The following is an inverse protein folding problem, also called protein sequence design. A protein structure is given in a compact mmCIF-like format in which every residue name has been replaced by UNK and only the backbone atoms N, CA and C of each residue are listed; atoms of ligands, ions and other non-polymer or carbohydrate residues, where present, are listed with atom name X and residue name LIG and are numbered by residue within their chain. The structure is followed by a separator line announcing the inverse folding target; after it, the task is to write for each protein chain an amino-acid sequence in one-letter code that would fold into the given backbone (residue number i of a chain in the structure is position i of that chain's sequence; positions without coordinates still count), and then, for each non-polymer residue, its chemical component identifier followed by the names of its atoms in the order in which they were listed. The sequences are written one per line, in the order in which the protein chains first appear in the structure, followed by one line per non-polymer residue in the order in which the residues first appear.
data_IF_847842673600
#
_entry.id   IF_847842673600
#
_cell.length_a   1.000
_cell.length_b   1.000
_cell.length_c   1.000
_cell.angle_alpha   90.00
_cell.angle_beta   90.00
_cell.angle_gamma   90.00
#
_symmetry.space_group_name_H-M   'P 1'
#
loop_
_entity.id
_entity.type
_entity.pdbx_description
1 polymer ?
#
# COMPACT_ATOMS: atom_id res chain seq x y z
N UNK A 1 -10.43 16.61 -11.63
CA UNK A 1 -9.29 16.50 -11.26
C UNK A 1 -9.12 15.25 -10.15
N UNK A 2 -8.24 14.52 -9.60
CA UNK A 2 -8.52 13.11 -8.66
C UNK A 2 -6.97 13.55 -8.19
N UNK A 3 -6.82 12.81 -7.06
CA UNK A 3 -5.67 13.01 -5.61
C UNK A 3 -4.81 11.69 -6.34
N UNK A 4 -3.50 12.75 -6.97
CA UNK A 4 -2.20 11.85 -7.53
C UNK A 4 -1.79 10.54 -6.98
N UNK A 5 -1.09 9.45 -6.95
CA UNK A 5 -0.21 8.98 -5.92
C UNK A 5 1.03 7.68 -6.44
N UNK A 6 1.37 7.66 -6.06
CA UNK A 6 2.86 6.23 -6.12
C UNK A 6 2.56 5.09 -5.06
N UNK A 7 2.24 3.82 -5.84
CA UNK A 7 2.14 3.17 -5.44
C UNK A 7 3.37 2.22 -5.18
N UNK A 8 4.55 1.85 -4.32
CA UNK A 8 6.27 1.37 -4.51
C UNK A 8 6.11 0.34 -3.81
N UNK A 9 6.93 -0.79 -4.24
CA UNK A 9 7.43 -2.26 -4.11
C UNK A 9 8.99 -1.85 -3.81
N UNK A 10 9.69 -2.29 -2.65
CA UNK A 10 11.24 -2.01 -2.59
C UNK A 10 11.46 -3.71 -2.15
N UNK A 11 12.49 -4.34 -2.96
CA UNK A 11 12.65 -5.80 -2.32
C UNK A 11 14.07 -5.64 -3.12
N UNK A 12 14.52 -7.14 -2.74
CA UNK A 12 16.29 -7.38 -2.74
C UNK A 12 17.05 -6.15 -3.21
N UNK A 13 17.09 -4.69 -1.88
CA UNK A 13 17.81 -3.59 -1.96
C UNK A 13 17.43 -2.46 -3.51
N UNK A 14 16.68 -2.70 -3.47
CA UNK A 14 16.04 -2.08 -4.79
C UNK A 14 14.62 -1.52 -5.02
N UNK A 15 14.46 -0.42 -5.44
CA UNK A 15 13.09 -0.75 -6.65
C UNK A 15 12.50 -0.98 -7.38
N UNK A 16 11.23 -2.18 -7.24
CA UNK A 16 10.82 -3.14 -8.68
C UNK A 16 9.67 -3.02 -9.12
N UNK A 17 8.60 -1.50 -8.39
CA UNK A 17 7.45 -1.34 -8.46
C UNK A 17 7.30 -0.26 -8.02
N UNK A 18 7.25 1.26 -9.20
CA UNK A 18 6.97 2.58 -8.82
C UNK A 18 5.20 2.80 -9.93
N UNK A 19 4.32 2.60 -9.56
CA UNK A 19 3.43 2.96 -10.00
C UNK A 19 2.47 4.04 -9.57
N UNK A 20 2.62 4.53 -11.07
CA UNK A 20 1.73 6.32 -10.86
C UNK A 20 0.13 6.11 -10.76
N UNK A 21 0.02 6.22 -10.06
CA UNK A 21 -2.21 7.05 -9.98
C UNK A 21 -2.41 7.61 -9.92
N UNK A 22 -3.39 7.80 -10.52
CA UNK A 22 -3.86 9.23 -11.27
C UNK A 22 -5.37 9.24 -10.44
N UNK A 23 -6.39 8.84 -9.40
CA UNK A 23 -7.27 9.17 -9.07
C UNK A 23 -6.99 8.38 -7.47
N UNK A 24 -7.78 8.93 -6.83
CA UNK A 24 -8.42 8.38 -5.05
C UNK A 24 -6.94 8.07 -4.41
N UNK A 25 -5.35 8.83 -4.40
CA UNK A 25 -4.38 8.30 -3.72
C UNK A 25 -4.87 8.39 -1.96
N UNK A 26 -6.17 8.57 -1.86
CA UNK A 26 -5.92 8.92 -0.17
C UNK A 26 -5.74 7.82 0.58
N UNK A 27 -5.27 7.80 1.86
CA UNK A 27 -5.15 6.72 2.80
C UNK A 27 -6.56 5.96 2.69
N UNK A 28 -7.67 6.45 2.85
CA UNK A 28 -9.04 5.64 2.98
C UNK A 28 -9.51 5.01 1.64
N UNK A 29 -8.49 5.45 0.53
CA UNK A 29 -9.10 4.49 -0.45
C UNK A 29 -7.96 3.66 -1.14
N UNK A 30 -6.80 3.85 -1.34
CA UNK A 30 -5.54 2.99 -1.86
C UNK A 30 -4.95 2.70 -0.50
N UNK A 31 -4.85 3.26 0.66
CA UNK A 31 -3.71 2.79 1.59
C UNK A 31 -4.93 1.90 2.09
N UNK A 32 -6.04 1.49 2.17
CA UNK A 32 -6.85 0.54 2.58
C UNK A 32 -6.71 -0.90 1.38
N UNK A 33 -6.54 -0.63 0.09
CA UNK A 33 -6.45 -1.20 -0.91
C UNK A 33 -5.42 -2.16 -0.49
N UNK A 34 -4.02 -1.57 -0.32
CA UNK A 34 -2.73 -2.20 0.30
C UNK A 34 -3.46 -2.63 1.54
N UNK A 35 -3.64 -2.16 2.84
CA UNK A 35 -3.69 -2.76 3.90
C UNK A 35 -4.69 -4.28 3.76
N UNK A 36 -5.64 -4.48 2.93
CA UNK A 36 -6.72 -5.18 2.63
C UNK A 36 -5.55 -6.46 1.90
N UNK A 37 -4.53 -6.35 0.87
CA UNK A 37 -3.59 -7.30 0.59
C UNK A 37 -2.87 -8.09 1.22
N UNK A 38 -2.28 -7.00 2.13
CA UNK A 38 -0.66 -6.98 3.19
C UNK A 38 -1.46 -7.72 4.34
N UNK A 39 -2.82 -7.37 4.41
CA UNK A 39 -3.32 -8.33 5.82
C UNK A 39 -3.28 -9.81 5.66
N UNK A 40 -3.31 -10.24 4.55
CA UNK A 40 -3.15 -11.96 4.22
C UNK A 40 -2.03 -11.91 3.72
N UNK A 41 -1.37 -13.13 4.77
CA UNK A 41 -0.18 -13.45 4.45
C UNK A 41 0.51 -13.95 2.95
N UNK A 42 -0.63 -15.39 3.15
CA UNK A 42 -0.47 -15.50 1.34
C UNK A 42 -0.47 -14.46 -0.08
N UNK A 43 -0.92 -13.82 0.41
CA UNK A 43 -0.71 -12.59 -0.74
C UNK A 43 0.53 -11.90 -0.67
N UNK A 44 1.02 -11.97 -0.21
CA UNK A 44 2.83 -11.67 0.50
C UNK A 44 4.22 -12.39 -0.75
N UNK A 45 3.20 -14.04 0.02
CA UNK A 45 4.24 -15.00 -0.91
C UNK A 45 3.74 -15.19 -2.24
N UNK A 46 2.79 -15.24 -2.86
CA UNK A 46 2.37 -14.93 -4.23
C UNK A 46 2.95 -13.43 -4.52
N UNK A 47 2.39 -12.45 -4.07
CA UNK A 47 3.69 -11.46 -4.63
C UNK A 47 4.81 -11.30 -4.79
N UNK A 48 5.74 -12.07 -4.07
CA UNK A 48 7.14 -12.31 -3.59
C UNK A 48 7.48 -13.49 -5.05
N UNK A 49 6.69 -14.12 -5.39
CA UNK A 49 6.92 -15.17 -6.68
C UNK A 49 6.64 -14.46 -7.77
N UNK A 50 5.24 -13.81 -7.41
CA UNK A 50 5.06 -12.96 -8.92
C UNK A 50 6.24 -12.10 -9.16
N UNK A 51 6.87 -11.14 -8.58
CA UNK A 51 7.69 -10.35 -8.80
C UNK A 51 9.19 -10.76 -9.54
N UNK A 52 9.55 -12.19 -9.55
CA UNK A 52 9.96 -12.69 -10.52
C UNK A 52 10.02 -12.56 -12.11
N UNK A 53 8.67 -12.11 -12.48
CA UNK A 53 8.19 -12.27 -13.76
C UNK A 53 7.85 -10.57 -14.09
N UNK A 54 8.29 -9.55 -13.48
CA UNK A 54 8.49 -8.39 -13.67
C UNK A 54 9.58 -8.22 -14.85
N UNK A 55 9.17 -7.99 -15.71
CA UNK A 55 10.23 -6.92 -16.66
C UNK A 55 9.94 -5.59 -17.16
N UNK A 56 11.15 -5.06 -17.15
CA UNK A 56 11.54 -3.07 -17.38
C UNK A 56 11.45 -3.24 -19.25
N UNK A 57 10.16 -2.56 -19.41
CA UNK A 57 10.42 -2.65 -21.43
C UNK A 57 11.21 -1.75 -22.02
N UNK A 58 11.75 -2.14 -23.05
CA UNK A 58 12.81 -0.88 -23.88
C UNK A 58 11.84 0.20 -24.03
N UNK A 59 12.61 0.75 -24.91
CA UNK A 59 11.23 2.25 -25.68
C UNK A 59 10.84 1.24 -27.09
N UNK A 60 11.25 0.39 -27.31
CA UNK A 60 10.98 -0.34 -28.91
C UNK A 60 9.88 -1.01 -28.59
N UNK A 61 9.66 -1.85 -27.20
CA UNK A 61 8.94 -2.76 -26.66
C UNK A 61 7.19 -1.56 -25.75
N UNK A 62 7.80 -0.56 -25.37
CA UNK A 62 6.41 0.33 -25.10
C UNK A 62 6.25 1.01 -26.66
N UNK A 63 6.74 1.19 -27.42
CA UNK A 63 6.47 1.55 -28.76
C UNK A 63 5.37 0.33 -29.40
N UNK A 64 6.07 -1.16 -29.45
CA UNK A 64 4.84 -1.90 -29.92
C UNK A 64 3.94 -2.56 -29.21
N UNK A 65 3.99 -2.06 -27.23
CA UNK A 65 2.81 -2.35 -26.61
C UNK A 65 1.74 -1.49 -27.20
N UNK A 66 1.99 -0.27 -27.63
CA UNK A 66 1.10 1.06 -27.44
C UNK A 66 0.21 1.03 -29.16
N UNK A 67 1.25 0.42 -30.45
CA UNK A 67 0.88 0.17 -31.83
C UNK A 67 -0.01 -1.11 -31.48
N UNK A 68 0.22 -1.74 -30.74
CA UNK A 68 -0.77 -3.24 -30.40
C UNK A 68 -2.48 -3.00 -29.49
N UNK A 69 -2.55 -1.97 -28.48
CA UNK A 69 -3.56 -1.24 -28.22
C UNK A 69 -4.09 -0.34 -29.23
N UNK A 70 -3.44 0.23 -29.71
CA UNK A 70 -3.91 1.13 -31.17
C UNK A 70 -4.67 0.27 -32.44
N UNK A 71 -4.39 -0.48 -32.72
CA UNK A 71 -4.84 -1.67 -33.15
C UNK A 71 -5.83 -2.31 -32.89
N UNK A 72 -5.88 -3.12 -31.64
CA UNK A 72 -7.37 -3.45 -30.63
C UNK A 72 -7.85 -2.35 -30.96
N UNK A 73 -7.61 -1.45 -30.37
CA UNK A 73 -8.68 -0.13 -30.29
C UNK A 73 -9.69 -0.10 -32.06
N UNK A 74 -9.15 0.41 -32.64
CA UNK A 74 -9.25 0.31 -34.23
C UNK A 74 -9.74 -0.54 -34.65
N UNK A 75 -9.80 -1.72 -34.19
CA UNK A 75 -10.67 -3.22 -34.71
C UNK A 75 -11.91 -3.24 -33.76
N UNK A 76 -12.04 -2.34 -32.42
CA UNK A 76 -13.23 -2.44 -31.70
C UNK A 76 -14.29 -1.77 -32.52
N UNK A 77 -13.57 -0.12 -33.16
CA UNK A 77 -14.04 0.99 -33.81
C UNK A 77 -14.60 0.10 -35.37
N UNK A 78 -14.10 -0.69 -36.13
CA UNK A 78 -14.44 -1.18 -37.32
C UNK A 78 -15.77 -1.90 -37.06
N UNK A 79 -15.52 -2.72 -36.17
CA UNK A 79 -16.44 -3.57 -35.51
C UNK A 79 -17.89 -3.12 -34.93
N UNK A 80 -17.56 -1.83 -35.20
CA UNK A 80 -18.89 -1.49 -34.23
C UNK A 80 -19.15 -1.30 -32.67
N UNK A 81 -18.34 -1.64 -32.25
CA UNK A 81 -17.67 -2.45 -30.51
C UNK A 81 -17.65 -0.68 -29.94
N UNK A 82 -17.37 0.07 -30.55
CA UNK A 82 -17.10 1.16 -29.62
C UNK A 82 -17.95 2.12 -29.45
N UNK A 83 -18.69 1.52 -28.16
CA UNK A 83 -20.31 2.12 -27.80
C UNK A 83 -20.03 2.91 -26.83
N UNK A 84 -19.26 3.68 -26.53
CA UNK A 84 -19.60 5.48 -25.65
C UNK A 84 -19.12 4.99 -24.45
N UNK A 85 -18.34 4.41 -23.72
CA UNK A 85 -17.56 3.49 -22.92
C UNK A 85 -16.21 3.39 -23.09
N UNK A 86 -15.38 4.41 -22.52
CA UNK A 86 -13.90 4.83 -23.26
C UNK A 86 -12.89 3.57 -22.37
N UNK A 87 -13.20 1.86 -23.17
CA UNK A 87 -12.64 0.93 -22.94
C UNK A 87 -11.24 1.63 -23.24
N UNK A 88 -10.60 1.36 -21.71
CA UNK A 88 -9.18 1.49 -21.46
C UNK A 88 -8.50 0.54 -22.09
N UNK A 89 -8.14 0.35 -23.14
CA UNK A 89 -7.36 -0.59 -24.02
C UNK A 89 -6.37 -0.92 -23.58
N UNK A 90 -5.22 -0.01 -22.89
CA UNK A 90 -3.78 -0.26 -22.03
C UNK A 90 -4.30 -1.13 -20.42
N UNK A 91 -5.85 -0.57 -20.02
CA UNK A 91 -6.13 -1.12 -18.89
C UNK A 91 -6.63 -3.01 -19.00
N UNK A 92 -6.86 -3.23 -20.52
CA UNK A 92 -7.35 -4.80 -20.51
C UNK A 92 -5.94 -5.36 -21.04
N UNK A 93 -5.37 -4.78 -21.96
CA UNK A 93 -4.22 -5.59 -22.08
C UNK A 93 -2.95 -5.43 -21.69
N UNK A 94 -2.64 -4.50 -20.74
CA UNK A 94 -1.43 -4.33 -20.17
C UNK A 94 -1.92 -3.12 -18.56
N UNK A 95 -2.61 -3.99 -18.02
CA UNK A 95 -3.19 -3.38 -16.61
C UNK A 95 -1.90 -2.99 -15.55
N UNK A 96 -0.87 -3.68 -15.81
CA UNK A 96 0.58 -2.70 -15.12
C UNK A 96 1.19 -2.04 -15.53
N UNK A 97 0.92 -1.12 -16.87
CA UNK A 97 1.09 0.01 -17.39
C UNK A 97 -0.02 1.01 -17.25
N UNK A 98 -1.21 0.77 -16.94
CA UNK A 98 -2.52 1.70 -16.58
C UNK A 98 -2.16 2.63 -15.47
N UNK A 99 -2.43 4.01 -15.30
CA UNK A 99 -2.72 4.89 -14.85
C UNK A 99 -3.33 4.37 -13.48
N UNK A 100 -4.67 3.94 -13.83
CA UNK A 100 -6.04 3.26 -12.62
C UNK A 100 -5.25 2.13 -12.13
N UNK A 101 -4.63 1.62 -12.94
CA UNK A 101 -4.50 -0.21 -11.82
C UNK A 101 -3.99 0.05 -10.16
N UNK A 102 -3.28 1.20 -10.39
CA UNK A 102 -2.41 1.79 -8.72
C UNK A 102 -2.47 0.50 -7.46
N UNK A 103 -2.97 0.58 -6.73
CA UNK A 103 -2.35 -0.50 -5.88
C UNK A 103 -2.92 -1.62 -6.14
N UNK A 104 -3.93 -1.95 -7.12
CA UNK A 104 -4.59 -3.16 -7.64
C UNK A 104 -2.97 -3.99 -8.31
N UNK A 105 -2.06 -3.32 -8.97
CA UNK A 105 -0.96 -3.81 -9.42
C UNK A 105 -0.56 -5.16 -8.58
N UNK A 106 -0.70 -4.95 -7.51
CA UNK A 106 0.17 -5.90 -6.49
C UNK A 106 -0.87 -6.94 -6.40
N UNK A 107 -1.96 -6.99 -6.71
CA UNK A 107 -3.16 -8.42 -6.89
C UNK A 107 -3.02 -8.53 -8.10
N UNK A 108 -2.46 -7.74 -9.19
CA UNK A 108 -2.47 -8.64 -10.65
C UNK A 108 -0.99 -9.22 -10.75
N UNK A 109 -0.07 -8.59 -10.07
CA UNK A 109 1.43 -9.51 -10.03
C UNK A 109 1.23 -10.89 -9.05
N UNK A 110 0.39 -10.98 -7.93
CA UNK A 110 0.23 -11.93 -7.17
C UNK A 110 -0.70 -13.10 -8.01
N UNK A 111 -1.56 -12.88 -8.89
CA UNK A 111 -2.79 -13.72 -9.43
C UNK A 111 -2.12 -14.80 -10.28
N UNK A 112 -0.76 -14.60 -11.10
CA UNK A 112 -1.02 -15.81 -11.77
C UNK A 112 -0.46 -17.40 -10.61
N UNK A 113 0.28 -16.76 -9.62
CA UNK A 113 0.80 -18.08 -8.81
C UNK A 113 -0.58 -18.63 -8.12
N UNK A 114 -1.94 -17.72 -7.84
CA UNK A 114 -2.92 -18.63 -7.69
C UNK A 114 -3.68 -19.45 -8.35
N UNK A 115 -4.03 -19.04 -9.89
CA UNK A 115 -4.11 -20.15 -11.21
C UNK A 115 -3.89 -21.25 -10.70
N UNK A 116 -1.86 -20.90 -10.52
CA UNK A 116 -1.37 -21.98 -10.85
C UNK A 116 -1.51 -23.17 -9.72
N UNK A 117 -2.00 -22.21 -8.59
CA UNK A 117 -2.35 -23.34 -7.67
C UNK A 117 -3.64 -24.04 -7.22
N UNK A 118 -4.73 -23.40 -7.82
CA UNK A 118 -6.04 -24.21 -7.46
C UNK A 118 -5.81 -25.09 -8.83
N UNK A 119 -5.61 -24.81 -9.93
CA UNK A 119 -6.27 -25.77 -11.06
C UNK A 119 -5.46 -27.30 -11.42
N UNK A 120 -4.03 -26.93 -10.38
CA UNK A 120 -3.18 -28.24 -10.68
C UNK A 120 -2.67 -28.64 -11.74
N UNK A 121 -2.77 -27.80 -12.55
CA UNK A 121 -2.87 -27.90 -13.99
C UNK A 121 -0.77 -28.02 -14.42
N UNK A 122 -0.13 -29.14 -14.03
CA UNK A 122 1.24 -29.41 -14.38
C UNK A 122 1.14 -29.10 -15.91
N UNK A 123 0.44 -29.21 -16.69
CA UNK A 123 1.01 -29.35 -18.37
C UNK A 123 -0.25 -28.49 -18.79
N UNK A 124 0.22 -27.28 -19.26
CA UNK A 124 0.41 -26.32 -20.54
C UNK A 124 1.52 -25.53 -20.20
N UNK A 125 2.43 -25.72 -21.01
CA UNK A 125 3.83 -24.82 -21.05
C UNK A 125 2.98 -23.44 -21.85
N UNK A 126 2.52 -22.87 -21.21
CA UNK A 126 2.45 -21.25 -21.57
C UNK A 126 3.59 -20.45 -21.07
N UNK A 127 4.40 -19.70 -21.81
CA UNK A 127 5.64 -19.10 -21.16
C UNK A 127 4.78 -18.02 -20.09
N UNK A 128 5.56 -18.31 -18.61
CA UNK A 128 4.72 -17.14 -17.81
C UNK A 128 4.58 -16.36 -18.10
N UNK A 129 3.18 -15.60 -17.80
CA UNK A 129 3.42 -14.15 -17.79
C UNK A 129 3.85 -13.09 -17.24
N UNK A 130 4.95 -12.39 -18.19
CA UNK A 130 5.38 -11.49 -18.06
C UNK A 130 4.85 -10.30 -17.49
N UNK A 131 5.12 -9.49 -16.86
CA UNK A 131 4.87 -8.02 -16.00
C UNK A 131 5.29 -6.72 -16.71
N UNK A 132 4.98 -6.10 -17.84
CA UNK A 132 5.66 -4.96 -18.11
C UNK A 132 5.27 -4.20 -17.05
N UNK A 133 6.42 -3.31 -16.60
CA UNK A 133 6.40 -2.11 -15.62
C UNK A 133 7.08 -0.94 -15.89
N UNK A 134 6.58 -0.21 -15.90
CA UNK A 134 7.57 1.18 -15.56
C UNK A 134 7.85 1.71 -14.30
N UNK A 135 9.37 2.17 -13.78
CA UNK A 135 9.37 2.51 -12.57
C UNK A 135 8.85 4.68 -12.61
N UNK A 136 8.41 5.06 -12.32
CA UNK A 136 7.81 6.16 -12.23
C UNK A 136 8.10 6.98 -11.12
N UNK A 137 9.43 6.88 -10.23
CA UNK A 137 9.70 6.96 -9.55
C UNK A 137 9.70 8.81 -9.00
N UNK A 138 10.94 9.38 -10.02
CA UNK A 138 10.71 10.56 -10.38
C UNK A 138 9.42 11.39 -9.74
N UNK A 139 8.23 10.90 -9.91
CA UNK A 139 7.06 11.51 -9.71
C UNK A 139 6.94 12.00 -8.54
N UNK A 140 7.58 11.33 -7.75
CA UNK A 140 7.84 11.57 -5.81
C UNK A 140 8.23 12.84 -5.50
N UNK A 141 8.97 13.50 -7.20
CA UNK A 141 9.52 14.73 -6.77
C UNK A 141 8.37 16.19 -6.76
N UNK A 142 7.50 15.81 -7.85
CA UNK A 142 5.98 16.40 -8.06
C UNK A 142 5.43 17.13 -6.63
N UNK A 143 5.82 17.90 -6.05
CA UNK A 143 5.22 18.07 -4.83
C UNK A 143 3.61 18.92 -5.18
N UNK A 144 3.42 19.21 -6.46
CA UNK A 144 2.40 19.20 -6.79
C UNK A 144 1.11 19.13 -6.90
N UNK A 145 1.49 17.73 -7.52
CA UNK A 145 0.88 16.71 -8.07
C UNK A 145 0.78 15.20 -7.14
N UNK A 146 2.28 14.77 -6.80
CA UNK A 146 2.50 14.05 -5.82
C UNK A 146 1.86 14.18 -4.09
N UNK A 147 0.68 13.78 -4.09
CA UNK A 147 -0.04 14.16 -2.72
C UNK A 147 0.09 12.71 -1.35
N UNK A 148 0.36 11.81 -1.93
CA UNK A 148 0.79 10.42 -1.16
C UNK A 148 1.49 9.56 -2.26
N UNK A 149 2.74 8.69 -1.09
CA UNK A 149 3.27 8.08 -1.36
C UNK A 149 3.34 6.81 -0.75
N UNK A 150 3.46 5.37 -1.44
CA UNK A 150 2.74 4.03 -0.04
C UNK A 150 4.04 3.15 -0.62
N UNK A 151 4.69 2.92 0.31
CA UNK A 151 5.81 1.89 0.02
C UNK A 151 5.89 0.71 0.58
N UNK A 152 5.74 -0.82 -0.11
CA UNK A 152 6.01 -2.00 0.43
C UNK A 152 6.94 -2.04 0.20
N UNK A 153 7.69 -2.51 1.17
CA UNK A 153 8.99 -2.91 1.88
C UNK A 153 9.40 -4.01 2.06
N UNK A 154 9.40 -4.85 1.28
CA UNK A 154 9.54 -6.65 1.33
C UNK A 154 10.29 -7.13 1.96
N UNK A 155 11.86 -6.32 1.96
CA UNK A 155 13.11 -6.41 2.56
C UNK A 155 12.83 -6.53 4.39
N UNK A 156 11.95 -5.54 4.63
CA UNK A 156 11.84 -4.72 6.24
C UNK A 156 10.14 -5.72 6.32
N UNK A 157 9.43 -5.77 5.97
CA UNK A 157 7.74 -6.27 5.97
C UNK A 157 7.25 -5.45 6.39
N UNK A 158 7.55 -4.21 5.66
CA UNK A 158 6.93 -2.57 6.44
C UNK A 158 6.29 -2.22 5.18
N UNK A 159 4.53 -1.37 5.57
CA UNK A 159 4.00 -0.45 4.63
C UNK A 159 3.95 0.63 5.12
N UNK A 160 5.13 1.80 4.51
CA UNK A 160 5.39 2.89 4.89
C UNK A 160 4.28 3.79 4.11
N UNK A 161 4.30 5.18 4.73
CA UNK A 161 3.33 5.75 3.89
C UNK A 161 3.37 7.10 4.50
N UNK A 162 3.40 8.45 3.17
CA UNK A 162 3.83 9.13 3.00
C UNK A 162 2.71 10.32 2.31
N UNK A 163 2.98 11.42 2.78
CA UNK A 163 2.04 12.29 2.22
C UNK A 163 2.63 13.48 2.52
N UNK A 164 2.57 15.21 1.66
CA UNK A 164 2.86 16.51 1.68
C UNK A 164 4.30 15.99 0.93
N UNK A 165 5.17 17.29 1.31
CA UNK A 165 6.30 17.02 0.91
C UNK A 165 7.24 17.87 1.56
N UNK A 166 8.45 17.29 1.69
CA UNK A 166 9.50 18.13 2.80
C UNK A 166 10.50 17.54 1.50
N UNK A 167 11.81 19.00 2.53
CA UNK A 167 13.11 18.13 1.52
C UNK A 167 14.00 17.24 1.62
N UNK A 168 14.76 17.18 0.74
CA UNK A 168 16.01 15.13 0.77
C UNK A 168 16.27 15.81 2.14
N UNK A 169 16.91 14.45 2.81
CA UNK A 169 18.13 14.56 3.57
C UNK A 169 18.64 13.30 4.09
N UNK A 170 19.66 13.02 4.49
CA UNK A 170 20.09 11.97 5.06
C UNK A 170 19.01 10.59 5.51
N UNK A 171 19.22 9.68 4.78
CA UNK A 171 18.43 8.44 5.56
C UNK A 171 16.62 8.67 4.76
N UNK A 172 16.59 9.56 4.04
CA UNK A 172 15.32 9.88 3.35
C UNK A 172 14.85 8.22 2.13
N UNK A 173 13.77 7.90 2.30
CA UNK A 173 13.79 6.83 1.02
C UNK A 173 13.90 7.08 -0.12
N UNK A 174 13.19 8.11 -0.22
CA UNK A 174 13.25 8.97 -2.10
C UNK A 174 14.79 9.71 -2.00
N UNK A 175 15.83 10.03 -0.76
CA UNK A 175 17.18 10.80 -1.56
C UNK A 175 17.65 10.58 -2.76
N UNK A 176 18.06 9.29 -3.40
CA UNK A 176 18.16 9.50 -4.72
C UNK A 176 17.80 9.47 -5.84
N UNK A 177 16.19 9.44 -5.81
CA UNK A 177 15.48 9.55 -6.82
C UNK A 177 15.06 11.30 -7.20
N UNK A 178 15.74 11.93 -8.10
CA UNK A 178 15.48 13.28 -8.94
C UNK A 178 16.54 13.84 -8.14
N UNK A 179 16.94 15.11 -8.18
CA UNK A 179 17.64 16.18 -8.44
C UNK A 179 17.85 16.44 -7.02
N UNK A 180 18.81 16.52 -6.16
CA UNK A 180 19.09 16.73 -4.95
C UNK A 180 17.94 18.24 -4.00
N UNK A 181 18.18 19.14 -4.75
CA UNK A 181 16.70 20.08 -4.22
C UNK A 181 15.49 19.74 -4.89
N UNK A 182 15.50 18.73 -5.13
CA UNK A 182 13.65 18.87 -5.66
C UNK A 182 13.25 17.83 -4.06
N UNK A 183 11.46 18.46 -3.91
CA UNK A 183 10.85 17.92 -2.93
C UNK A 183 10.78 16.40 -3.17
N UNK A 184 10.81 15.56 -1.93
CA UNK A 184 10.38 14.28 -1.92
C UNK A 184 9.35 14.32 -1.28
N UNK A 185 8.24 13.25 -0.84
CA UNK A 185 6.97 13.17 0.09
C UNK A 185 7.43 13.02 1.06
N UNK A 186 7.08 13.40 2.14
CA UNK A 186 6.84 13.62 4.03
C UNK A 186 6.65 12.47 4.33
N UNK A 187 7.46 11.57 5.33
CA UNK A 187 7.12 10.60 5.44
C UNK A 187 5.98 10.55 7.35
N UNK A 188 5.00 9.77 7.19
CA UNK A 188 3.80 10.21 7.87
C UNK A 188 4.25 8.99 8.98
N UNK A 189 4.01 7.71 8.34
CA UNK A 189 4.32 6.55 9.46
C UNK A 189 4.61 5.27 8.63
N UNK A 190 4.87 4.27 9.07
CA UNK A 190 4.65 2.75 9.10
C UNK A 190 4.48 1.94 9.93
N UNK A 191 3.52 0.65 9.26
CA UNK A 191 3.27 -0.68 9.90
C UNK A 191 3.93 -1.93 9.20
N UNK A 192 4.44 -2.62 10.40
CA UNK A 192 4.37 -3.66 10.09
C UNK A 192 3.47 -4.68 9.68
N UNK A 193 3.97 -5.97 8.79
CA UNK A 193 3.07 -6.78 8.20
C UNK A 193 2.68 -7.32 9.12
N UNK A 194 2.81 -7.74 10.49
CA UNK A 194 2.41 -8.13 11.28
C UNK A 194 1.26 -7.60 12.00
N UNK A 195 1.78 -6.27 12.31
CA UNK A 195 0.46 -5.11 12.88
C UNK A 195 -0.59 -4.88 11.78
N UNK A 196 -0.57 -4.78 10.43
CA UNK A 196 -1.83 -5.04 9.37
C UNK A 196 -2.11 -6.34 9.52
N UNK A 197 -1.88 -7.52 9.93
CA UNK A 197 -2.48 -8.95 9.91
C UNK A 197 -3.82 -8.63 11.56
N UNK A 198 -2.89 -8.26 12.53
CA UNK A 198 -3.27 -7.92 13.89
C UNK A 198 -4.51 -6.78 13.88
N UNK A 199 -4.31 -5.76 12.68
CA UNK A 199 -5.21 -4.39 12.74
C UNK A 199 -6.29 -5.10 12.50
N UNK A 200 -7.45 -5.39 13.09
CA UNK A 200 -8.79 -5.64 12.34
C UNK A 200 -10.28 -4.88 11.56
N UNK A 201 -9.61 -3.78 11.29
CA UNK A 201 -10.33 -2.77 10.68
C UNK A 201 -9.70 -1.86 10.02
N UNK A 202 -10.05 -1.73 8.86
CA UNK A 202 -9.62 -0.21 7.78
C UNK A 202 -9.74 0.98 8.55
N UNK A 203 -10.66 1.52 9.03
CA UNK A 203 -11.00 2.69 10.25
C UNK A 203 -10.09 2.79 11.04
N UNK A 204 -9.33 1.52 11.99
CA UNK A 204 -8.14 1.40 12.76
C UNK A 204 -6.92 2.07 12.06
N UNK A 205 -6.62 1.39 10.92
CA UNK A 205 -5.59 1.63 10.27
C UNK A 205 -5.29 3.23 9.55
N UNK A 206 -6.89 3.59 9.00
CA UNK A 206 -7.13 5.22 8.51
C UNK A 206 -6.72 6.14 10.22
N UNK A 207 -7.24 6.01 10.87
CA UNK A 207 -6.81 6.59 11.81
C UNK A 207 -5.70 6.91 12.29
N UNK A 208 -5.16 5.17 12.22
CA UNK A 208 -3.31 5.86 12.63
C UNK A 208 -2.90 7.10 11.76
N UNK A 209 -3.00 6.54 10.58
CA UNK A 209 -2.14 7.57 9.72
C UNK A 209 -2.92 9.00 9.92
N UNK A 210 -4.39 9.04 10.05
CA UNK A 210 -4.75 10.81 10.48
C UNK A 210 -3.99 11.42 11.44
N UNK A 211 -4.07 10.40 12.61
CA UNK A 211 -3.40 10.62 13.59
C UNK A 211 -1.95 10.89 13.72
N UNK A 212 -1.47 10.42 13.22
CA UNK A 212 0.01 10.50 12.75
C UNK A 212 0.13 11.96 12.08
N UNK A 213 -0.84 12.25 11.06
CA UNK A 213 -0.65 13.32 10.48
C UNK A 213 -0.61 14.99 11.26
N UNK A 214 -1.48 14.76 12.62
CA UNK A 214 -1.75 15.76 13.59
C UNK A 214 -0.83 15.68 14.34
N UNK A 215 0.63 15.01 14.12
CA UNK A 215 1.41 14.55 15.54
C UNK A 215 0.94 14.05 16.80
N UNK A 216 0.13 13.19 16.72
CA UNK A 216 -0.81 13.22 18.17
C UNK A 216 -0.19 11.47 18.51
N UNK A 217 1.06 11.58 19.73
CA UNK A 217 1.50 10.19 19.96
C UNK A 217 0.83 8.75 20.12
N UNK A 218 0.99 7.67 19.69
CA UNK A 218 0.21 6.30 19.89
C UNK A 218 0.46 6.04 21.60
N UNK A 219 -0.63 6.81 22.56
CA UNK A 219 -0.89 6.59 24.05
C UNK A 219 -1.43 5.20 24.03
N UNK A 220 -1.03 4.15 23.30
CA UNK A 220 -1.98 2.83 23.28
C UNK A 220 -1.72 1.78 24.13
N UNK A 221 -0.04 2.62 25.43
CA UNK A 221 -0.05 1.23 26.45
C UNK A 221 -0.20 2.03 27.48
N UNK A 222 -0.68 3.06 27.53
CA UNK A 222 -0.95 4.15 29.00
C UNK A 222 -1.84 3.72 29.49
N UNK A 223 -3.48 3.07 28.80
CA UNK A 223 -4.21 3.37 29.57
C UNK A 223 -5.10 2.01 30.11
N UNK A 224 -4.07 0.55 29.59
CA UNK A 224 -3.89 -0.63 30.84
C UNK A 224 -3.04 -0.38 32.17
N UNK A 225 -2.42 0.32 32.64
CA UNK A 225 -1.70 0.38 33.72
C UNK A 225 -2.09 1.70 34.25
N UNK A 226 -2.76 2.25 33.98
CA UNK A 226 -3.49 3.52 34.81
C UNK A 226 -4.81 2.84 35.07
N UNK A 227 -5.38 2.28 34.53
CA UNK A 227 -6.54 1.38 35.02
C UNK A 227 -6.72 -0.09 35.95
N UNK A 228 -5.52 -0.42 35.89
CA UNK A 228 -4.67 -1.44 36.62
C UNK A 228 -4.77 -0.53 38.54
N UNK A 229 -3.63 0.25 38.11
CA UNK A 229 -3.56 1.31 39.14
C UNK A 229 -4.84 2.18 40.20
N UNK A 230 -5.64 2.36 39.52
CA UNK A 230 -7.09 2.69 39.91
C UNK A 230 -8.21 1.60 40.60
N UNK A 231 -7.90 0.74 39.84
CA UNK A 231 -8.68 -0.83 40.38
C UNK A 231 -8.12 -0.93 41.79
N UNK A 232 -6.34 -0.77 42.15
CA UNK A 232 -5.55 -0.97 43.01
C UNK A 232 -6.00 -0.30 44.57
N UNK A 233 -5.59 1.15 44.25
CA UNK A 233 -5.87 2.08 44.82
C UNK A 233 -7.60 2.47 45.48
N UNK A 234 -8.43 1.83 44.44
CA UNK A 234 -9.66 1.33 44.98
C UNK A 234 -10.29 0.53 45.85
N UNK A 235 -9.45 -0.63 46.03
CA UNK A 235 -9.45 -2.11 46.70
C UNK A 235 -8.89 -2.02 48.35
N UNK A 236 -7.90 -1.14 48.07
CA UNK A 236 -7.36 -0.82 49.25
C UNK A 236 -8.11 0.22 50.26
N UNK A 237 -8.76 1.31 49.87
CA UNK A 237 -9.70 2.14 50.60
C UNK A 237 -10.43 1.48 51.44
N UNK A 238 -11.28 0.63 50.52
CA UNK A 238 -12.23 -0.03 51.60
C UNK A 238 -12.12 -1.06 52.48
N UNK A 239 -11.19 -1.88 52.52
CA UNK A 239 -10.31 -2.42 54.00
C UNK A 239 -10.16 -1.67 54.88
N UNK A 240 -9.84 -0.29 54.72
CA UNK A 240 -9.72 0.61 56.44
C UNK A 240 -10.56 0.84 56.71
N UNK A 241 -11.88 0.76 56.05
CA UNK A 241 -13.35 1.37 56.69
C UNK A 241 -14.47 0.49 57.27
N UNK A 242 -13.86 -1.02 57.51
CA UNK A 242 -14.21 -2.23 57.65
C UNK A 242 -14.11 -2.45 59.32
N UNK A 243 -13.11 -2.03 59.89
CA UNK A 243 -12.49 -2.58 61.37
C UNK A 243 -12.97 -1.50 62.49
N UNK A 244 -14.17 -0.38 62.35
CA UNK A 244 -14.74 0.08 63.50
C UNK A 244 -16.24 0.16 64.10
N UNK A 245 -16.56 -0.58 63.83
CA UNK A 245 -17.98 -0.94 64.66
C UNK A 245 -18.68 -2.15 65.11
N UNK A 246 -17.58 -2.82 65.51
CA UNK A 246 -18.54 -3.64 66.68
C UNK A 246 -18.09 -3.50 68.17
N UNK A 247 -18.52 -2.50 69.34
CA UNK A 247 -17.96 -2.46 70.58
C UNK A 247 -18.70 -1.94 71.48
N UNK A 248 -19.92 -2.03 71.19
CA UNK A 248 -20.38 -1.24 72.40
C UNK A 248 -22.18 -1.75 72.70
N UNK A 249 -22.29 -2.89 73.71
CA UNK A 249 -23.41 -3.36 74.31
C UNK A 249 -23.48 -4.45 75.12
N UNK A 250 -24.49 -3.82 76.26
CA UNK A 250 -24.26 -4.29 77.42
C UNK A 250 -22.83 -4.50 78.52
#
# INVERSE_FOLDING_TARGET
MGTRHLICVFWKGRWVIAQYGQFDGYPEVQGVRLFKFLSVAHNIERLRAGLDHVYYPTAEELEAIRDECAAFEQNLRDQGLDWGFRTNVVKELYPTLDRETSARILSIIARPTQAAEEDGAEDVAEEPKKFPVQLRLGFANDSLFCEWAYVVDLDQEVLEVYGGHEHKHDGHRFKDVGEPDQPVPTFVCSFTFSELYLTKSPQEFVQRISKALRGEADNAASDEETKVQEKADDAASNEETGAQEEGRGA
#
